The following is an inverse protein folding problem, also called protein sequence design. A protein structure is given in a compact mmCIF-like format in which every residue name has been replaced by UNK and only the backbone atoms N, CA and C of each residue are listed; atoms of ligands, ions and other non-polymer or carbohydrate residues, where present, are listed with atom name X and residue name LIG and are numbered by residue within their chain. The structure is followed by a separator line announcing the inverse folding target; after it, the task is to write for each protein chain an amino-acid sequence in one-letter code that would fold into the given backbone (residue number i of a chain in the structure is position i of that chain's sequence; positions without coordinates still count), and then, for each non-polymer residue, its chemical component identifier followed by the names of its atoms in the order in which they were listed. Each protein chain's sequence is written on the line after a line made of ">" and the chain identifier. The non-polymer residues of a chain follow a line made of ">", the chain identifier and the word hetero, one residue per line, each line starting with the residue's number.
data_IF_169950242095
#
_entry.id   IF_169950242095
#
_cell.length_a   1.000
_cell.length_b   1.000
_cell.length_c   1.000
_cell.angle_alpha   90.00
_cell.angle_beta   90.00
_cell.angle_gamma   90.00
#
_symmetry.space_group_name_H-M   'P 1'
#
loop_
_entity.id
_entity.type
_entity.pdbx_description
1 polymer ?
#
# COMPACT_ATOMS: atom_id res chain seq x y z
N UNK A 1 -96.18 9.89 61.43
CA UNK A 1 -97.47 10.20 60.38
C UNK A 1 -96.97 9.64 58.68
N UNK A 2 -97.80 8.65 58.74
CA UNK A 2 -98.74 8.92 57.46
C UNK A 2 -98.05 9.53 56.39
N UNK A 3 -98.29 9.11 54.96
CA UNK A 3 -99.61 7.81 54.51
C UNK A 3 -99.17 7.71 52.77
N UNK A 4 -99.58 6.53 52.41
CA UNK A 4 -99.82 5.94 51.14
C UNK A 4 -99.04 6.94 49.89
N UNK A 5 -99.44 6.69 48.87
CA UNK A 5 -99.79 5.87 47.23
C UNK A 5 -98.85 5.05 46.53
N UNK A 6 -99.72 4.53 46.22
CA UNK A 6 -99.77 3.39 44.87
C UNK A 6 -100.01 4.14 43.19
N UNK A 7 -99.26 3.51 42.18
CA UNK A 7 -100.06 3.49 41.27
C UNK A 7 -98.52 3.76 39.88
N UNK A 8 -99.12 1.79 39.27
CA UNK A 8 -98.90 1.18 38.27
C UNK A 8 -99.02 2.24 36.61
N UNK A 9 -98.22 1.28 35.93
CA UNK A 9 -98.35 1.21 34.30
C UNK A 9 -97.77 2.90 33.70
N UNK A 10 -97.44 2.44 32.30
CA UNK A 10 -96.61 1.65 31.11
C UNK A 10 -96.25 1.81 30.23
N UNK A 11 -95.61 0.90 29.14
CA UNK A 11 -95.91 1.63 27.92
C UNK A 11 -94.21 2.25 26.80
N UNK A 12 -94.27 1.62 25.91
CA UNK A 12 -93.51 1.46 24.52
C UNK A 12 -93.88 1.97 23.59
N UNK A 13 -93.34 2.85 22.76
CA UNK A 13 -93.49 3.08 21.33
C UNK A 13 -92.23 3.59 20.50
N UNK A 14 -92.00 2.93 19.55
CA UNK A 14 -91.26 3.01 18.29
C UNK A 14 -91.12 4.35 17.69
N UNK A 15 -90.03 4.75 17.07
CA UNK A 15 -89.88 5.28 15.28
C UNK A 15 -88.50 5.40 14.83
N UNK A 16 -87.97 4.35 13.96
CA UNK A 16 -87.80 4.86 12.81
C UNK A 16 -86.64 5.53 11.83
N UNK A 17 -85.77 4.41 11.25
CA UNK A 17 -84.82 5.09 10.11
C UNK A 17 -83.81 5.77 10.24
N UNK A 18 -82.72 5.80 8.96
CA UNK A 18 -81.61 5.18 8.43
C UNK A 18 -80.40 5.54 8.28
N UNK A 19 -79.13 4.34 7.99
CA UNK A 19 -78.17 4.97 7.18
C UNK A 19 -77.09 5.98 7.19
N UNK A 20 -75.97 5.43 7.48
CA UNK A 20 -74.48 5.69 7.48
C UNK A 20 -73.25 4.90 7.37
N UNK A 21 -72.11 4.54 6.07
CA UNK A 21 -71.44 3.11 6.33
C UNK A 21 -70.18 3.64 7.38
N UNK A 22 -69.85 2.87 8.00
CA UNK A 22 -68.58 3.28 8.46
C UNK A 22 -66.95 2.87 7.79
N UNK A 23 -66.14 3.49 7.05
CA UNK A 23 -65.15 3.44 6.50
C UNK A 23 -64.08 2.06 6.90
N UNK A 24 -63.81 1.17 5.77
CA UNK A 24 -62.47 0.24 5.99
C UNK A 24 -61.49 1.22 6.50
N UNK A 25 -60.66 0.87 7.39
CA UNK A 25 -59.08 1.50 7.01
C UNK A 25 -58.60 0.32 6.67
N UNK A 26 -57.33 0.88 5.35
CA UNK A 26 -56.45 0.44 4.88
C UNK A 26 -55.07 0.36 5.23
N UNK A 27 -55.20 0.96 6.39
CA UNK A 27 -53.69 1.44 7.24
C UNK A 27 -52.76 0.24 7.44
N UNK A 28 -53.25 -1.21 7.89
CA UNK A 28 -52.75 -2.60 8.32
C UNK A 28 -51.57 -2.94 7.63
N UNK A 29 -51.68 -2.88 5.69
CA UNK A 29 -51.14 -3.39 5.25
C UNK A 29 -49.82 -2.77 4.93
N UNK A 30 -49.54 -1.24 4.98
CA UNK A 30 -48.48 -0.66 4.55
C UNK A 30 -46.81 -0.80 5.62
N UNK A 31 -48.00 -1.26 7.04
CA UNK A 31 -46.50 -0.73 8.39
C UNK A 31 -45.65 -2.45 7.64
N UNK A 32 -46.09 -3.68 6.92
CA UNK A 32 -45.16 -4.33 6.83
C UNK A 32 -44.29 -4.39 5.42
N UNK A 33 -44.38 -2.77 4.77
CA UNK A 33 -43.84 -3.53 3.35
C UNK A 33 -42.30 -2.38 4.09
N UNK A 34 -42.15 -1.44 4.99
CA UNK A 34 -41.57 -0.42 4.95
C UNK A 34 -39.77 -1.15 5.64
N UNK A 35 -40.35 -2.50 6.18
CA UNK A 35 -38.96 -3.08 7.04
C UNK A 35 -38.12 -4.03 5.52
N UNK A 36 -38.78 -4.26 4.98
CA UNK A 36 -37.85 -5.08 3.61
C UNK A 36 -37.47 -4.90 2.89
N UNK A 37 -37.39 -3.40 2.39
CA UNK A 37 -37.27 -2.50 1.73
C UNK A 37 -36.21 -1.85 2.69
N UNK A 38 -35.38 -1.89 3.50
CA UNK A 38 -34.00 -1.03 4.05
C UNK A 38 -32.98 -2.02 4.70
N UNK A 39 -33.21 -3.40 4.65
CA UNK A 39 -32.61 -4.44 4.27
C UNK A 39 -31.49 -4.64 3.64
N UNK A 40 -31.33 -4.70 2.18
CA UNK A 40 -30.82 -4.40 1.04
C UNK A 40 -29.96 -3.41 1.08
N UNK A 41 -30.46 -2.13 1.57
CA UNK A 41 -29.72 -1.00 1.56
C UNK A 41 -28.91 -0.69 2.88
N UNK A 42 -29.13 -1.61 4.10
CA UNK A 42 -28.19 -1.67 5.23
C UNK A 42 -26.78 -3.17 5.20
N UNK A 43 -27.15 -4.07 4.31
CA UNK A 43 -26.28 -5.10 3.94
C UNK A 43 -25.23 -4.16 3.12
N UNK A 44 -25.97 -3.11 1.84
CA UNK A 44 -24.73 -2.50 1.26
C UNK A 44 -24.16 -1.84 1.93
N UNK A 45 -24.61 -1.05 2.75
CA UNK A 45 -23.78 -0.38 3.84
C UNK A 45 -23.02 -1.07 4.58
N UNK A 46 -23.08 -1.83 5.23
CA UNK A 46 -22.08 -2.55 6.23
C UNK A 46 -21.25 -3.77 4.98
N UNK A 47 -21.41 -3.89 3.58
CA UNK A 47 -20.49 -4.79 3.06
C UNK A 47 -19.88 -3.24 2.19
N UNK A 48 -20.14 -2.30 2.01
CA UNK A 48 -18.91 -0.96 1.42
C UNK A 48 -18.62 -0.57 2.38
N UNK A 49 -18.93 -0.23 3.59
CA UNK A 49 -18.23 -0.05 4.59
C UNK A 49 -17.26 -0.92 5.40
N UNK A 50 -17.31 -2.03 5.19
CA UNK A 50 -15.69 -3.48 5.43
C UNK A 50 -15.02 -3.41 4.34
N UNK A 51 -15.27 -3.08 2.65
CA UNK A 51 -14.39 -2.62 1.82
C UNK A 51 -14.02 -1.51 1.94
N UNK A 52 -14.63 -0.85 2.02
CA UNK A 52 -14.08 0.91 2.45
C UNK A 52 -12.46 0.46 3.93
N UNK A 53 -13.29 -0.15 4.94
CA UNK A 53 -12.57 -0.43 5.96
C UNK A 53 -11.14 -1.38 5.67
N UNK A 54 -11.65 -2.07 4.85
CA UNK A 54 -10.31 -2.99 4.55
C UNK A 54 -9.08 -1.92 3.68
N UNK A 55 -9.80 -1.28 3.16
CA UNK A 55 -8.97 -0.05 2.55
C UNK A 55 -7.92 1.09 3.47
N UNK A 56 -7.97 1.12 4.49
CA UNK A 56 -7.23 2.05 5.60
C UNK A 56 -6.62 1.20 6.15
N UNK A 57 -5.58 0.35 5.64
CA UNK A 57 -4.35 -0.26 6.27
C UNK A 57 -3.58 1.26 6.07
N UNK A 58 -3.50 2.16 7.23
CA UNK A 58 -2.39 2.78 7.61
C UNK A 58 -0.96 2.32 8.20
N UNK A 59 0.06 2.98 8.30
CA UNK A 59 0.56 2.24 9.04
C UNK A 59 0.46 2.31 10.98
N UNK A 60 0.93 1.40 11.09
CA UNK A 60 0.08 1.03 12.37
C UNK A 60 1.01 2.35 13.12
N UNK A 61 0.92 2.52 14.32
CA UNK A 61 1.61 3.38 15.79
C UNK A 61 2.13 2.67 16.21
N UNK A 62 3.41 2.50 16.69
CA UNK A 62 4.35 1.91 16.99
C UNK A 62 4.12 1.17 18.68
N UNK A 63 3.52 1.67 19.08
CA UNK A 63 2.70 1.19 19.98
C UNK A 63 2.02 -0.06 20.15
N UNK A 64 0.70 -0.09 18.90
CA UNK A 64 -0.01 -1.07 18.24
C UNK A 64 0.61 -2.33 17.84
N UNK A 65 2.28 -1.95 17.08
CA UNK A 65 2.99 -2.93 16.29
C UNK A 65 3.53 -3.48 17.40
N UNK A 66 3.80 -2.78 18.01
CA UNK A 66 4.33 -3.59 19.70
C UNK A 66 3.73 -4.16 20.63
N UNK A 67 2.42 -4.13 21.07
CA UNK A 67 0.87 -4.76 21.13
C UNK A 67 0.93 -6.32 20.46
N UNK A 68 0.89 -5.96 19.03
CA UNK A 68 0.48 -7.11 18.04
C UNK A 68 2.10 -7.73 18.45
N UNK A 69 3.32 -7.89 17.90
CA UNK A 69 4.38 -8.67 18.04
C UNK A 69 4.34 -9.11 19.09
N UNK A 70 3.66 -8.20 20.69
CA UNK A 70 4.15 -9.50 22.07
C UNK A 70 2.72 -10.13 22.28
N UNK A 71 2.04 -10.40 21.16
CA UNK A 71 0.97 -11.51 21.13
C UNK A 71 1.14 -12.57 20.25
N UNK A 72 2.63 -12.38 19.86
CA UNK A 72 3.08 -13.26 19.12
C UNK A 72 4.27 -13.96 19.73
N UNK A 73 4.22 -14.90 20.27
CA UNK A 73 5.43 -15.89 21.37
C UNK A 73 7.01 -15.44 20.64
N UNK A 74 6.81 -16.27 19.31
CA UNK A 74 8.13 -16.08 18.31
C UNK A 74 8.76 -14.55 18.52
N UNK A 75 7.59 -13.36 17.87
CA UNK A 75 7.98 -11.95 17.85
C UNK A 75 8.36 -11.49 19.24
N UNK A 76 7.49 -11.52 20.31
CA UNK A 76 8.43 -11.73 21.73
C UNK A 76 9.56 -11.60 22.14
N UNK A 77 9.69 -13.03 22.02
CA UNK A 77 11.32 -13.21 22.06
C UNK A 77 12.24 -12.46 21.61
N UNK A 78 12.07 -12.85 20.07
CA UNK A 78 13.01 -11.69 19.05
C UNK A 78 12.89 -10.44 19.64
N UNK A 79 12.02 -9.76 20.19
CA UNK A 79 12.01 -8.55 20.35
C UNK A 79 12.86 -8.09 21.85
N UNK A 80 12.60 -9.12 22.73
CA UNK A 80 13.38 -9.01 24.17
C UNK A 80 14.73 -9.17 23.51
N UNK A 81 15.16 -10.09 22.78
CA UNK A 81 16.66 -10.25 22.22
C UNK A 81 17.10 -8.81 22.15
N UNK A 82 16.32 -8.36 20.94
CA UNK A 82 16.80 -6.92 19.96
C UNK A 82 17.21 -5.45 21.23
N UNK A 83 16.04 -5.56 21.80
CA UNK A 83 16.37 -4.57 23.31
C UNK A 83 17.93 -4.67 23.88
N UNK A 84 17.74 -6.11 24.29
CA UNK A 84 19.28 -6.24 25.04
C UNK A 84 20.11 -6.22 24.34
N UNK A 85 20.39 -6.75 22.96
CA UNK A 85 21.75 -6.54 22.23
C UNK A 85 21.77 -5.21 21.79
N UNK A 86 20.90 -4.46 21.64
CA UNK A 86 20.53 -2.75 20.60
C UNK A 86 21.12 -2.27 21.81
N UNK A 87 20.66 -2.29 23.24
CA UNK A 87 20.76 -1.33 24.51
C UNK A 87 21.85 0.04 24.20
N UNK A 88 23.02 -0.59 24.22
CA UNK A 88 24.02 0.90 23.57
C UNK A 88 24.14 1.45 22.49
N UNK A 89 23.26 1.17 21.37
CA UNK A 89 23.10 2.07 20.64
C UNK A 89 21.24 2.56 20.88
N UNK A 90 20.52 1.87 21.60
CA UNK A 90 19.67 3.19 22.09
C UNK A 90 19.56 4.18 23.50
N UNK A 91 20.88 3.57 23.92
CA UNK A 91 21.36 4.95 24.94
C UNK A 91 22.22 6.28 23.98
N UNK A 92 21.96 6.44 22.69
CA UNK A 92 22.95 6.99 22.53
C UNK A 92 24.12 7.04 22.28
N UNK A 93 24.91 5.35 22.36
CA UNK A 93 25.88 5.47 21.77
C UNK A 93 26.41 5.47 20.32
N UNK A 94 26.63 6.73 19.57
CA UNK A 94 26.68 6.74 18.40
C UNK A 94 27.88 6.42 18.27
N UNK A 95 28.48 4.98 17.90
CA UNK A 95 29.04 3.87 17.37
C UNK A 95 29.39 3.29 16.69
N UNK A 96 30.02 2.17 15.61
CA UNK A 96 29.60 1.27 15.38
C UNK A 96 28.57 0.51 15.52
N UNK A 97 27.58 0.11 14.86
CA UNK A 97 26.59 -1.34 15.21
C UNK A 97 27.16 -2.29 15.41
N UNK A 98 26.78 -2.94 16.99
CA UNK A 98 27.24 -4.35 17.28
C UNK A 98 27.40 -5.42 16.36
N UNK A 99 27.58 -6.59 15.99
CA UNK A 99 27.49 -7.53 15.06
C UNK A 99 26.07 -8.17 16.23
N UNK A 100 26.03 -8.11 16.97
CA UNK A 100 25.04 -9.04 17.84
C UNK A 100 23.74 -8.08 18.05
N UNK A 101 23.65 -6.92 17.68
CA UNK A 101 22.73 -6.39 17.25
C UNK A 101 22.10 -5.98 16.09
N UNK A 102 22.89 -6.48 15.09
CA UNK A 102 22.51 -6.27 13.61
C UNK A 102 21.95 -7.95 13.54
N UNK A 103 22.47 -8.77 14.45
CA UNK A 103 21.84 -10.34 13.97
C UNK A 103 20.45 -10.12 14.84
N UNK A 104 20.32 -9.57 16.19
CA UNK A 104 19.03 -9.51 16.80
C UNK A 104 17.87 -9.10 15.87
N UNK A 105 18.24 -7.81 15.13
CA UNK A 105 16.96 -7.06 14.21
C UNK A 105 16.59 -7.82 12.99
N UNK A 106 17.87 -8.76 12.75
CA UNK A 106 17.64 -9.43 11.46
C UNK A 106 16.31 -10.80 11.78
N UNK A 107 16.63 -11.42 13.22
CA UNK A 107 15.71 -12.21 13.54
C UNK A 107 14.52 -11.55 14.00
N UNK A 108 14.30 -10.56 14.00
CA UNK A 108 12.94 -9.50 14.77
C UNK A 108 12.24 -9.97 13.36
N UNK A 109 12.75 -9.68 12.25
CA UNK A 109 11.96 -8.90 11.08
C UNK A 109 11.72 -9.88 10.27
N UNK A 110 12.21 -11.51 10.73
CA UNK A 110 11.96 -12.78 9.59
C UNK A 110 10.53 -13.09 10.97
N UNK A 111 10.08 -12.55 11.55
CA UNK A 111 9.00 -12.55 12.69
C UNK A 111 7.53 -12.13 12.02
N UNK A 112 6.54 -13.22 11.88
CA UNK A 112 5.14 -12.54 11.58
C UNK A 112 4.95 -10.58 11.98
N UNK A 113 5.16 -10.31 13.38
CA UNK A 113 5.19 -9.41 14.01
C UNK A 113 6.27 -8.25 13.21
N UNK A 114 7.43 -8.60 13.25
CA UNK A 114 8.66 -7.99 13.24
C UNK A 114 8.72 -6.99 12.19
N UNK A 115 8.51 -7.23 10.79
CA UNK A 115 8.47 -5.97 9.91
C UNK A 115 7.15 -5.02 10.46
N UNK A 116 6.50 -4.97 10.84
CA UNK A 116 5.83 -3.73 11.65
C UNK A 116 5.92 -2.68 12.34
N UNK A 117 6.88 -3.52 13.29
CA UNK A 117 8.01 -2.41 14.25
C UNK A 117 8.41 -1.43 13.75
N UNK A 118 9.31 -1.78 12.65
CA UNK A 118 10.19 -1.02 11.49
C UNK A 118 9.21 -0.18 10.67
N UNK A 119 8.17 -0.52 10.20
CA UNK A 119 7.51 0.21 9.23
C UNK A 119 6.26 1.06 9.92
N UNK A 120 6.08 1.19 11.67
CA UNK A 120 5.20 1.62 12.18
C UNK A 120 5.54 3.36 11.97
N UNK A 121 3.85 4.07 12.81
CA UNK A 121 4.28 5.74 12.86
C UNK A 121 4.84 5.65 14.30
N UNK A 122 5.68 6.85 14.80
CA UNK A 122 5.54 7.28 16.00
C UNK A 122 5.02 8.16 16.24
N UNK A 123 3.76 8.83 15.43
CA UNK A 123 3.26 10.10 15.83
C UNK A 123 4.17 11.07 16.56
N UNK A 124 4.05 11.75 17.95
CA UNK A 124 4.12 12.62 18.00
C UNK A 124 5.81 12.38 19.30
N UNK A 125 5.93 11.00 19.52
CA UNK A 125 6.40 10.55 20.48
C UNK A 125 7.91 10.98 20.16
N UNK A 126 8.98 11.49 20.91
CA UNK A 126 10.52 11.80 20.86
C UNK A 126 11.11 10.65 20.77
N UNK A 127 10.72 9.18 22.03
CA UNK A 127 11.62 8.61 22.66
C UNK A 127 11.27 7.41 21.52
N UNK A 128 10.41 7.10 20.69
CA UNK A 128 10.44 6.37 19.48
C UNK A 128 10.78 6.91 18.56
N UNK A 129 10.78 8.00 17.85
CA UNK A 129 11.58 9.06 17.11
C UNK A 129 13.32 8.91 17.04
N UNK A 130 13.73 8.81 17.88
CA UNK A 130 14.98 8.78 18.46
C UNK A 130 15.42 7.26 18.46
N UNK A 131 15.13 6.38 19.15
CA UNK A 131 15.15 4.62 19.12
C UNK A 131 15.18 4.45 17.94
N UNK A 132 14.22 4.69 17.06
CA UNK A 132 13.90 4.59 15.21
C UNK A 132 15.11 5.00 14.65
N UNK A 133 15.46 6.83 14.89
CA UNK A 133 16.80 7.25 14.06
C UNK A 133 18.29 6.74 14.63
N UNK A 134 18.31 5.99 16.18
CA UNK A 134 19.54 5.14 16.62
C UNK A 134 20.04 3.91 16.26
N UNK A 135 18.83 3.34 15.66
CA UNK A 135 18.93 1.84 14.95
C UNK A 135 19.22 2.15 13.25
N UNK A 136 18.65 3.21 13.18
CA UNK A 136 18.85 3.41 11.32
C UNK A 136 19.63 2.47 10.93
N UNK A 137 20.86 2.85 11.61
CA UNK A 137 22.77 2.43 10.97
C UNK A 137 22.84 1.09 11.15
N UNK A 138 21.90 0.61 11.81
CA UNK A 138 22.55 -0.52 12.08
C UNK A 138 21.27 -1.93 11.33
N UNK A 139 20.34 -1.57 11.00
CA UNK A 139 19.35 -2.37 10.43
C UNK A 139 20.21 -2.56 8.70
N UNK A 140 20.62 -3.99 8.50
CA UNK A 140 20.88 -4.68 7.32
C UNK A 140 20.30 -3.86 6.26
N UNK A 141 20.49 -3.59 4.67
CA UNK A 141 19.97 -2.52 3.99
C UNK A 141 19.44 -3.88 2.94
N UNK A 142 19.19 -5.10 3.35
CA UNK A 142 18.09 -6.05 3.09
C UNK A 142 16.49 -5.71 2.46
N UNK A 143 16.35 -4.89 3.48
CA UNK A 143 15.22 -3.92 3.24
C UNK A 143 14.87 -3.23 1.90
N UNK A 144 15.97 -2.92 1.64
CA UNK A 144 16.01 -2.07 0.59
C UNK A 144 16.15 -3.53 -0.93
N UNK A 145 15.42 -3.91 -1.36
CA UNK A 145 15.39 -5.06 -2.76
C UNK A 145 16.17 -4.51 -3.97
N UNK A 146 17.22 -5.10 -3.96
CA UNK A 146 18.67 -5.05 -5.45
C UNK A 146 17.73 -4.71 -6.17
N UNK A 147 17.90 -3.61 -7.47
CA UNK A 147 17.03 -3.72 -8.42
C UNK A 147 17.22 -4.90 -9.21
N UNK A 148 17.90 -5.54 -9.21
CA UNK A 148 17.89 -7.44 -9.76
C UNK A 148 16.70 -7.91 -9.56
N UNK A 149 16.19 -8.11 -8.42
CA UNK A 149 14.97 -8.51 -7.96
C UNK A 149 13.64 -7.73 -8.27
N UNK A 150 13.97 -6.75 -7.90
CA UNK A 150 12.65 -5.34 -8.23
C UNK A 150 12.64 -5.55 -9.90
N UNK A 151 13.38 -5.62 -10.92
CA UNK A 151 13.03 -5.79 -11.87
C UNK A 151 12.22 -7.34 -12.31
N UNK A 152 12.91 -8.50 -11.33
CA UNK A 152 12.66 -9.93 -11.81
C UNK A 152 10.83 -9.60 -11.54
N UNK A 153 10.65 -8.95 -10.58
CA UNK A 153 9.31 -9.41 -10.03
C UNK A 153 8.14 -8.53 -10.72
N UNK A 154 8.93 -7.30 -11.44
CA UNK A 154 8.38 -6.29 -12.41
C UNK A 154 8.21 -7.20 -13.69
N UNK A 155 9.14 -8.54 -13.65
CA UNK A 155 9.39 -8.66 -15.24
C UNK A 155 7.79 -9.72 -14.81
N UNK A 156 7.54 -10.45 -13.94
CA UNK A 156 6.45 -10.91 -13.74
C UNK A 156 4.96 -10.54 -13.70
N UNK A 157 5.07 -9.33 -13.52
CA UNK A 157 3.75 -8.79 -13.75
C UNK A 157 3.89 -8.03 -14.98
N UNK A 158 2.56 -8.54 -16.23
CA UNK A 158 1.88 -7.77 -17.23
C UNK A 158 1.55 -6.40 -17.50
N UNK A 159 1.43 -5.28 -16.50
CA UNK A 159 1.16 -4.33 -16.64
C UNK A 159 3.03 -3.51 -16.17
N UNK A 160 3.29 -4.07 -14.87
CA UNK A 160 5.06 -3.48 -14.75
C UNK A 160 5.76 -3.56 -16.59
N UNK A 161 5.65 -4.61 -16.98
CA UNK A 161 6.32 -5.03 -18.27
C UNK A 161 6.57 -4.17 -19.23
N UNK A 162 4.92 -3.87 -19.79
CA UNK A 162 5.02 -2.91 -20.28
C UNK A 162 4.94 -1.52 -19.62
N UNK A 163 4.82 -1.33 -18.80
CA UNK A 163 5.04 0.35 -18.63
C UNK A 163 6.70 0.54 -18.30
N UNK A 164 7.56 -0.37 -18.32
CA UNK A 164 8.79 -0.35 -18.43
C UNK A 164 9.48 -0.11 -19.65
N UNK A 165 9.07 -0.87 -20.93
CA UNK A 165 8.78 -0.60 -22.47
C UNK A 165 8.31 0.95 -22.75
N UNK A 166 7.22 1.42 -21.95
CA UNK A 166 7.35 2.81 -21.77
C UNK A 166 8.04 3.89 -21.54
N UNK A 167 8.25 3.43 -20.49
CA UNK A 167 9.77 4.11 -19.91
C UNK A 167 10.61 4.20 -20.71
N UNK A 168 11.06 3.24 -21.11
CA UNK A 168 12.40 3.41 -22.00
C UNK A 168 12.29 3.88 -23.66
N UNK A 169 11.07 3.93 -24.33
CA UNK A 169 10.16 4.52 -25.24
C UNK A 169 10.21 6.33 -24.94
N UNK A 170 9.69 6.65 -24.20
CA UNK A 170 9.29 7.76 -23.85
C UNK A 170 10.33 8.64 -23.20
N UNK A 171 11.01 7.94 -22.01
CA UNK A 171 12.58 8.94 -21.45
C UNK A 171 13.61 8.63 -22.26
N UNK A 172 13.86 7.77 -23.74
CA UNK A 172 15.26 7.76 -24.00
C UNK A 172 16.10 8.84 -23.81
N UNK A 173 15.60 10.09 -24.23
CA UNK A 173 16.27 10.96 -24.27
C UNK A 173 16.78 11.53 -23.13
N UNK A 174 16.25 11.32 -21.68
CA UNK A 174 16.71 11.05 -20.59
C UNK A 174 18.37 11.15 -20.49
N UNK A 175 18.80 9.82 -21.32
CA UNK A 175 20.08 9.06 -21.31
C UNK A 175 20.81 9.46 -22.17
N UNK A 176 20.69 10.85 -23.11
CA UNK A 176 21.22 11.29 -23.45
C UNK A 176 21.24 13.63 -23.01
N UNK A 177 21.38 13.24 -21.59
CA UNK A 177 21.48 14.61 -21.03
C UNK A 177 19.84 15.73 -21.24
N UNK A 178 19.21 15.20 -22.02
CA UNK A 178 18.32 16.18 -21.90
C UNK A 178 17.00 16.61 -21.05
N UNK A 179 16.20 17.80 -21.30
CA UNK A 179 15.57 17.59 -20.08
C UNK A 179 14.07 17.18 -20.22
N UNK A 180 13.75 16.17 -18.81
CA UNK A 180 12.72 15.66 -18.62
C UNK A 180 11.33 16.06 -19.30
N UNK A 181 10.94 15.37 -20.52
CA UNK A 181 9.65 15.77 -21.08
C UNK A 181 8.59 15.24 -20.65
N UNK A 182 7.60 16.22 -21.11
CA UNK A 182 6.39 15.97 -20.67
C UNK A 182 5.38 14.68 -20.81
N UNK A 183 5.96 14.07 -22.07
CA UNK A 183 5.34 12.42 -22.10
C UNK A 183 6.07 11.38 -21.17
N UNK A 184 7.81 11.99 -21.05
CA UNK A 184 8.26 11.35 -19.74
C UNK A 184 7.24 10.89 -18.69
N UNK A 185 7.40 12.50 -17.95
CA UNK A 185 6.84 13.05 -16.78
C UNK A 185 5.57 12.21 -16.76
N UNK A 186 4.16 11.98 -17.33
CA UNK A 186 3.45 11.02 -17.60
C UNK A 186 3.67 9.63 -17.37
N UNK A 187 4.60 8.98 -17.56
CA UNK A 187 5.18 7.76 -17.69
C UNK A 187 5.52 7.29 -16.74
N UNK A 188 6.01 8.10 -16.35
CA UNK A 188 6.86 7.98 -14.58
C UNK A 188 6.07 7.77 -13.66
N UNK A 189 5.02 8.84 -13.94
CA UNK A 189 3.04 8.77 -12.69
C UNK A 189 2.58 7.72 -13.01
N UNK A 190 2.89 6.97 -14.04
CA UNK A 190 1.61 5.70 -14.52
C UNK A 190 2.79 4.60 -13.78
N UNK A 191 4.08 4.11 -14.16
CA UNK A 191 4.85 3.57 -13.07
C UNK A 191 4.43 3.57 -11.84
N UNK A 192 4.60 4.78 -11.03
CA UNK A 192 4.54 4.96 -9.93
C UNK A 192 2.86 4.95 -9.56
N UNK A 193 2.19 4.16 -10.42
CA UNK A 193 0.72 3.65 -9.74
C UNK A 193 0.77 1.66 -10.15
N UNK A 194 1.62 1.35 -10.36
CA UNK A 194 1.55 -0.18 -10.10
C UNK A 194 2.54 -0.48 -9.22
N UNK A 195 2.24 -1.30 -8.50
CA UNK A 195 2.50 -1.85 -7.08
C UNK A 195 3.98 -2.84 -7.39
N UNK A 196 4.66 -3.20 -8.44
CA UNK A 196 5.60 -4.15 -8.80
C UNK A 196 6.37 -2.77 -9.48
N UNK A 197 6.12 -1.70 -9.62
CA UNK A 197 7.39 -1.38 -10.56
C UNK A 197 7.75 0.18 -9.37
N UNK A 198 6.78 0.00 -8.51
CA UNK A 198 7.48 1.44 -6.88
C UNK A 198 8.34 0.93 -6.67
N UNK A 199 8.64 -0.58 -6.95
CA UNK A 199 10.06 -1.39 -6.07
C UNK A 199 11.04 -0.87 -6.88
N UNK A 200 11.48 -0.57 -8.31
CA UNK A 200 12.11 0.05 -9.06
C UNK A 200 12.15 1.39 -8.54
N UNK A 201 11.47 2.10 -7.93
CA UNK A 201 12.10 3.38 -7.59
C UNK A 201 12.75 3.73 -6.30
N UNK A 202 12.42 2.64 -5.78
CA UNK A 202 13.19 2.62 -4.10
C UNK A 202 14.26 1.43 -4.26
N UNK A 203 14.54 0.44 -5.36
CA UNK A 203 15.67 -0.23 -4.81
C UNK A 203 17.27 0.25 -4.70
N UNK A 204 17.91 -0.85 -4.57
CA UNK A 204 19.42 -0.47 -4.95
C UNK A 204 20.14 -1.08 -5.78
N UNK A 205 20.31 -0.30 -6.61
CA UNK A 205 21.44 -0.98 -7.85
C UNK A 205 22.74 -2.00 -7.42
N UNK A 206 22.58 -3.25 -7.49
CA UNK A 206 23.03 -4.23 -7.38
C UNK A 206 23.16 -5.50 -8.81
N UNK A 207 23.73 -5.99 -8.53
CA UNK A 207 24.03 -7.47 -9.74
C UNK A 207 25.62 -5.92 -10.81
N UNK A 208 25.48 -7.39 -12.14
CA UNK A 208 26.17 -6.81 -13.08
C UNK A 208 25.67 -5.52 -13.86
N UNK A 209 24.68 -4.97 -13.87
CA UNK A 209 23.83 -3.69 -14.40
C UNK A 209 24.12 -2.72 -14.07
N UNK A 210 24.73 -2.63 -12.61
CA UNK A 210 24.91 -1.73 -11.34
C UNK A 210 24.97 -0.36 -11.94
N UNK A 211 26.41 -0.14 -12.96
CA UNK A 211 27.21 0.90 -13.60
C UNK A 211 26.05 1.95 -14.04
N UNK A 212 24.93 1.00 -15.03
CA UNK A 212 23.86 1.71 -15.86
C UNK A 212 22.75 2.06 -14.89
N UNK A 213 22.21 1.11 -14.37
CA UNK A 213 21.16 1.10 -12.90
C UNK A 213 21.42 2.86 -12.10
N UNK A 214 22.63 2.99 -12.13
CA UNK A 214 23.25 4.29 -10.87
C UNK A 214 22.86 5.50 -12.12
N UNK A 215 23.32 5.05 -13.07
CA UNK A 215 23.22 6.27 -14.32
C UNK A 215 21.67 6.61 -14.62
N UNK A 216 21.27 5.67 -14.86
CA UNK A 216 19.34 5.59 -15.26
C UNK A 216 18.94 6.64 -14.06
N UNK A 217 18.85 5.95 -12.71
CA UNK A 217 18.69 6.48 -11.53
C UNK A 217 18.93 7.71 -11.58
N UNK A 218 20.31 8.45 -11.45
CA UNK A 218 20.97 9.51 -11.52
C UNK A 218 20.23 10.27 -12.25
N UNK A 219 20.70 10.32 -13.95
CA UNK A 219 19.58 10.95 -15.01
C UNK A 219 18.16 11.27 -14.56
N UNK A 220 17.39 10.67 -14.18
CA UNK A 220 16.04 10.88 -13.77
C UNK A 220 15.99 11.57 -12.67
N UNK A 221 16.74 11.34 -11.54
CA UNK A 221 16.70 12.58 -10.67
C UNK A 221 16.92 13.93 -10.55
N UNK A 222 18.26 14.09 -11.44
CA UNK A 222 18.91 15.26 -12.18
C UNK A 222 17.79 16.01 -13.24
N UNK A 223 16.94 15.26 -14.18
CA UNK A 223 16.44 16.47 -14.89
C UNK A 223 15.02 15.89 -14.68
N UNK A 224 14.20 15.03 -14.07
CA UNK A 224 12.64 15.34 -13.75
C UNK A 224 12.46 15.47 -12.09
N UNK A 225 13.72 16.09 -11.10
CA UNK A 225 13.04 16.08 -9.80
C UNK A 225 14.19 17.02 -9.23
N UNK A 226 15.15 17.41 -9.62
CA UNK A 226 16.09 18.51 -9.68
C UNK A 226 15.68 19.99 -9.06
N UNK A 227 15.72 20.63 -8.96
CA UNK A 227 15.10 22.43 -8.71
C UNK A 227 16.03 22.58 -10.10
N UNK A 228 14.54 22.40 -10.93
CA UNK A 228 14.34 22.81 -12.54
C UNK A 228 13.15 23.44 -12.43
N UNK A 229 11.86 23.76 -11.93
CA UNK A 229 11.26 24.49 -12.28
C UNK A 229 10.73 25.54 -11.50
N UNK A 230 11.94 26.28 -11.14
CA UNK A 230 11.35 27.79 -11.34
C UNK A 230 12.01 28.65 -11.74
N UNK A 231 12.67 28.68 -12.98
CA UNK A 231 12.78 29.37 -14.09
C UNK A 231 12.92 28.91 -15.59
N UNK A 232 11.47 29.24 -15.95
CA UNK A 232 11.64 29.80 -17.69
C UNK A 232 9.54 29.91 -17.73
N UNK A 233 10.29 31.60 -17.43
CA UNK A 233 9.05 32.45 -17.58
C UNK A 233 9.25 32.23 -19.44
N UNK A 234 7.73 32.52 -19.99
CA UNK A 234 7.64 33.14 -21.51
C UNK A 234 8.00 33.97 -22.32
N UNK A 235 8.18 33.23 -23.29
CA UNK A 235 8.99 34.51 -24.44
C UNK A 235 8.83 33.90 -26.23
N UNK A 236 8.49 34.39 -26.63
CA UNK A 236 8.24 33.62 -28.12
C UNK A 236 9.03 33.79 -29.35
N UNK A 237 9.08 33.39 -30.17
CA UNK A 237 10.14 33.13 -31.20
C UNK A 237 10.61 34.55 -31.76
N UNK A 238 12.33 34.25 -32.07
CA UNK A 238 12.32 35.09 -33.63
C UNK A 238 13.76 35.41 -34.02
N UNK A 239 13.88 35.09 -34.77
CA UNK A 239 15.35 35.32 -35.79
C UNK A 239 16.34 34.09 -35.76
N UNK A 240 16.52 33.57 -36.82
CA UNK A 240 17.93 33.17 -37.35
C UNK A 240 19.22 33.69 -37.34
N UNK A 241 19.93 32.85 -37.55
CA UNK A 241 21.37 33.53 -37.66
C UNK A 241 22.18 31.84 -37.73
N UNK A 242 23.63 32.39 -39.06
CA UNK A 242 23.92 30.61 -39.08
C UNK A 242 25.21 30.78 -38.36
N UNK A 243 25.97 30.09 -38.28
CA UNK A 243 27.55 29.65 -38.05
C UNK A 243 27.79 28.24 -37.95
N UNK A 244 28.57 27.65 -39.68
CA UNK A 244 29.61 26.52 -39.42
C UNK A 244 30.72 26.38 -37.95
N UNK A 245 30.71 25.23 -37.91
CA UNK A 245 32.05 24.61 -37.45
C UNK A 245 32.39 23.04 -37.21
N UNK A 246 33.07 22.81 -38.49
CA UNK A 246 33.67 21.36 -38.87
C UNK A 246 34.44 21.15 -37.44
N UNK A 247 34.90 19.54 -36.92
CA UNK A 247 35.40 18.63 -37.05
C UNK A 247 35.53 17.19 -36.79
N UNK A 248 35.24 16.42 -37.60
CA UNK A 248 35.58 14.88 -37.16
C UNK A 248 37.20 14.49 -37.06
N UNK A 249 37.46 13.08 -37.10
CA UNK A 249 36.89 11.74 -36.50
C UNK A 249 37.72 10.74 -36.01
N UNK A 250 37.77 9.67 -35.70
CA UNK A 250 38.50 8.39 -35.65
C UNK A 250 39.17 8.36 -34.28
N UNK A 251 39.21 7.51 -33.67
CA UNK A 251 39.82 5.88 -33.83
C UNK A 251 39.58 4.89 -33.02
N UNK A 252 39.40 3.70 -33.08
CA UNK A 252 39.58 1.90 -32.27
C UNK A 252 40.27 2.29 -31.29
N UNK A 253 40.37 1.04 -30.26
CA UNK A 253 40.82 0.03 -29.72
C UNK A 253 39.87 -1.21 -29.15
N UNK A 254 40.20 -2.14 -29.43
CA UNK A 254 39.72 -3.42 -28.74
C UNK A 254 40.96 -4.02 -28.30
N UNK A 255 41.28 -4.69 -26.99
CA UNK A 255 41.16 -6.15 -27.01
C UNK A 255 40.21 -7.07 -25.90
N UNK A 256 39.54 -7.84 -26.28
CA UNK A 256 38.80 -8.99 -25.47
C UNK A 256 39.68 -9.77 -24.89
N UNK A 257 39.38 -10.18 -24.06
CA UNK A 257 38.98 -11.70 -23.52
C UNK A 257 38.80 -11.76 -21.84
N UNK A 258 37.87 -12.67 -21.48
CA UNK A 258 37.98 -14.32 -21.68
C UNK A 258 36.67 -14.88 -20.27
N UNK A 259 36.08 -15.56 -21.28
CA UNK A 259 35.82 -16.39 -20.34
C UNK A 259 34.55 -17.47 -21.02
N UNK A 260 34.74 -18.31 -21.31
CA UNK A 260 33.78 -19.60 -21.69
C UNK A 260 33.63 -20.74 -22.36
N UNK A 261 32.73 -21.74 -22.24
CA UNK A 261 32.07 -21.67 -21.71
C UNK A 261 32.03 -23.73 -20.88
N UNK A 262 30.96 -23.90 -19.84
CA UNK A 262 30.07 -25.10 -19.42
C UNK A 262 31.24 -26.57 -19.32
N UNK A 263 30.25 -26.76 -18.06
CA UNK A 263 28.74 -26.59 -18.13
C UNK A 263 28.36 -28.94 -17.37
N UNK A 264 27.84 -28.79 -16.12
CA UNK A 264 27.04 -30.45 -16.25
C UNK A 264 26.46 -30.79 -14.74
N UNK A 265 25.69 -30.96 -14.84
CA UNK A 265 24.58 -31.60 -13.83
C UNK A 265 23.13 -30.79 -13.74
N UNK A 266 22.20 -30.90 -14.35
CA UNK A 266 21.10 -32.29 -13.69
C UNK A 266 21.03 -32.10 -11.92
N UNK A 267 19.92 -32.17 -10.87
CA UNK A 267 18.42 -32.55 -12.27
C UNK A 267 17.11 -32.95 -10.94
N UNK A 268 16.27 -32.75 -11.02
CA UNK A 268 14.92 -32.85 -10.02
C UNK A 268 14.47 -32.00 -9.25
N UNK A 269 13.11 -31.67 -9.44
CA UNK A 269 12.33 -32.46 -8.82
C UNK A 269 11.97 -32.31 -7.01
N UNK A 270 11.05 -31.65 -7.07
CA UNK A 270 10.26 -31.55 -5.93
C UNK A 270 9.13 -30.62 -5.81
N UNK A 271 8.06 -30.66 -6.53
CA UNK A 271 6.41 -30.19 -6.08
C UNK A 271 6.25 -30.41 -4.47
N UNK A 272 6.50 -29.88 -3.22
CA UNK A 272 5.79 -30.36 -2.08
C UNK A 272 5.09 -29.33 -1.89
N UNK A 273 3.60 -29.33 -2.13
CA UNK A 273 2.40 -28.74 -1.57
C UNK A 273 2.54 -27.97 0.03
N UNK A 274 2.61 -26.95 0.05
CA UNK A 274 2.29 -26.14 1.52
C UNK A 274 1.12 -25.51 1.05
N UNK A 275 0.11 -26.41 1.13
CA UNK A 275 -1.12 -25.15 1.61
C UNK A 275 -1.38 -25.14 3.54
N UNK A 276 -1.83 -24.27 3.28
CA UNK A 276 -2.29 -23.37 4.73
C UNK A 276 -1.25 -22.82 5.79
N UNK A 277 -1.55 -21.59 5.30
CA UNK A 277 -2.10 -20.25 5.97
C UNK A 277 -2.46 -19.12 5.71
N UNK A 278 -3.60 -19.34 5.23
CA UNK A 278 -4.86 -18.26 4.27
C UNK A 278 -5.88 -18.23 6.02
N UNK A 279 -5.48 -18.21 7.24
CA UNK A 279 -6.74 -17.68 8.08
C UNK A 279 -6.41 -15.98 8.50
N UNK A 280 -7.25 -15.06 7.97
CA UNK A 280 -8.09 -14.66 8.64
C UNK A 280 -8.86 -13.93 7.58
N UNK A 281 -8.94 -14.18 5.83
CA UNK A 281 -9.91 -13.58 5.50
C UNK A 281 -11.00 -14.53 5.06
N UNK A 282 -11.18 -15.74 5.43
CA UNK A 282 -11.98 -16.85 4.70
C UNK A 282 -13.68 -16.83 5.15
N UNK A 283 -14.08 -16.24 6.08
CA UNK A 283 -15.35 -16.55 6.86
C UNK A 283 -16.52 -15.33 5.50
N UNK A 284 -16.26 -14.88 5.02
CA UNK A 284 -17.44 -14.37 4.03
C UNK A 284 -17.92 -14.88 3.17
N UNK A 285 -17.33 -16.12 2.61
CA UNK A 285 -17.61 -16.74 1.28
C UNK A 285 -18.60 -17.86 1.56
N UNK A 286 -19.12 -18.49 3.13
CA UNK A 286 -20.00 -19.57 3.04
C UNK A 286 -21.09 -19.60 3.67
N UNK A 287 -22.14 -18.02 3.46
CA UNK A 287 -23.13 -17.80 3.44
C UNK A 287 -23.74 -17.64 2.00
N UNK A 288 -24.09 -19.09 1.13
CA UNK A 288 -24.69 -19.03 -0.12
C UNK A 288 -25.71 -20.37 0.16
#
# INVERSE_FOLDING_TARGET
>A
MGSRHSIRVAESARGLSPAAPPHVDINAATAMAALVSRRPLLIWYLTSWALLSGRLCGRLVCWQALLKCHGEPECHYAYTQYVHACAPVLAGGGGRCPSHCISSIVQLNLTAGGPALEDCDCAEDPLCRGAKSAIEPCMPRTRRTGCTEARRRCDEDAPCRGAVRDYLFHCRKLFGGERCSEPCRRVIAAMRAIPAARLLDTCVCDGAERPICEYIRASMESFCFGPGDRERGSGAPDSEEDADEDYGPEEDAVPERAAGPRGGGGGGGGSVAVSVALACCSWALLAR
#
